data_IF_605669392784
#
_entry.id   IF_605669392784
#
_cell.length_a   1.000
_cell.length_b   1.000
_cell.length_c   1.000
_cell.angle_alpha   90.00
_cell.angle_beta   90.00
_cell.angle_gamma   90.00
#
_symmetry.space_group_name_H-M   'P 1'
#
loop_
_entity.id
_entity.type
_entity.pdbx_description
1 polymer ?
#
# COMPACT_ATOMS: atom_id res chain seq x y z
N UNK A 1 26.01 0.41 16.47
CA UNK A 1 25.54 -0.53 15.82
C UNK A 1 24.91 -0.34 14.78
N UNK A 2 25.37 -0.96 13.26
CA UNK A 2 24.13 -0.83 12.15
C UNK A 2 22.82 -0.97 12.46
N UNK A 3 21.84 -0.40 11.85
CA UNK A 3 20.23 -1.12 11.73
C UNK A 3 20.39 -2.21 10.68
N UNK A 4 19.49 -2.75 10.95
CA UNK A 4 19.08 -4.52 9.93
C UNK A 4 18.12 -4.00 9.42
N UNK A 5 18.14 -4.16 7.81
CA UNK A 5 17.66 -4.08 6.82
C UNK A 5 17.05 -4.89 5.86
N UNK A 6 15.56 -5.59 5.96
CA UNK A 6 15.78 -6.66 4.51
C UNK A 6 14.41 -5.84 3.56
N UNK A 7 15.13 -6.39 2.52
CA UNK A 7 14.54 -5.59 1.27
C UNK A 7 13.90 -6.89 0.79
N UNK A 8 12.66 -7.18 1.10
CA UNK A 8 11.78 -7.58 0.11
C UNK A 8 10.82 -7.36 -0.93
N UNK A 9 11.56 -8.18 -2.59
CA UNK A 9 10.93 -7.71 -3.63
C UNK A 9 9.99 -8.49 -4.11
N UNK A 10 8.93 -7.76 -4.80
CA UNK A 10 7.75 -8.59 -5.69
C UNK A 10 8.48 -8.52 -7.06
N UNK A 11 8.79 -9.68 -7.86
CA UNK A 11 9.28 -9.86 -8.75
C UNK A 11 8.06 -9.32 -9.53
N UNK A 12 7.10 -9.60 -9.83
CA UNK A 12 5.78 -9.32 -10.55
C UNK A 12 5.02 -8.39 -10.33
N UNK A 13 5.64 -7.26 -9.47
CA UNK A 13 5.26 -5.89 -9.50
C UNK A 13 5.44 -4.84 -10.32
N UNK A 14 4.30 -4.19 -11.15
CA UNK A 14 4.76 -3.21 -11.75
C UNK A 14 5.28 -3.43 -13.49
N UNK A 15 5.92 -2.22 -13.97
CA UNK A 15 6.27 -2.39 -15.63
C UNK A 15 7.94 -2.11 -15.52
N UNK A 16 8.91 -2.61 -15.80
CA UNK A 16 10.18 -2.42 -15.55
C UNK A 16 11.07 -3.81 -15.50
N UNK A 17 12.19 -3.88 -16.53
CA UNK A 17 13.53 -4.43 -15.93
C UNK A 17 14.01 -4.21 -14.08
N UNK A 18 13.64 -5.58 -13.17
CA UNK A 18 14.06 -5.07 -12.13
C UNK A 18 15.37 -5.77 -11.58
N UNK A 19 16.17 -6.85 -13.30
CA UNK A 19 17.56 -7.31 -12.96
C UNK A 19 18.39 -6.31 -11.89
N UNK A 20 18.25 -5.00 -12.25
CA UNK A 20 19.06 -3.71 -11.69
C UNK A 20 18.82 -3.04 -10.54
N UNK A 21 17.59 -3.72 -9.73
CA UNK A 21 17.40 -3.29 -8.50
C UNK A 21 18.52 -3.18 -7.74
N UNK A 22 19.03 -5.15 -7.28
CA UNK A 22 19.63 -5.25 -6.00
C UNK A 22 20.87 -4.44 -6.06
N UNK A 23 21.54 -4.05 -7.75
CA UNK A 23 22.65 -3.16 -7.78
C UNK A 23 22.51 -1.49 -7.31
N UNK A 24 20.75 -1.28 -7.88
CA UNK A 24 20.70 0.29 -7.33
C UNK A 24 20.71 -0.02 -5.48
N UNK A 25 19.83 -0.78 -5.54
CA UNK A 25 20.38 -0.77 -3.72
C UNK A 25 21.52 -0.79 -3.08
N UNK A 26 22.12 -1.49 -3.69
CA UNK A 26 23.56 -1.41 -3.19
C UNK A 26 24.56 -0.50 -3.39
N UNK A 27 24.14 0.46 -4.57
CA UNK A 27 24.71 1.02 -5.26
C UNK A 27 24.66 2.53 -4.02
N UNK A 28 22.93 2.98 -3.49
CA UNK A 28 22.55 3.75 -3.02
C UNK A 28 22.39 3.93 -1.83
N UNK A 29 22.18 2.71 -0.62
CA UNK A 29 22.26 2.36 0.16
C UNK A 29 23.35 3.25 1.37
N UNK A 30 23.37 3.53 2.51
CA UNK A 30 24.00 4.13 3.53
C UNK A 30 24.85 2.58 3.77
N UNK A 31 25.84 2.36 3.78
CA UNK A 31 25.91 1.23 4.24
C UNK A 31 27.19 1.45 5.51
N UNK A 32 27.23 3.01 5.88
CA UNK A 32 28.00 3.21 7.06
C UNK A 32 26.35 2.86 8.59
N UNK A 33 25.38 3.23 7.68
CA UNK A 33 24.01 3.06 9.12
C UNK A 33 23.32 1.73 8.77
N UNK A 34 23.17 1.43 7.51
CA UNK A 34 22.79 -0.01 7.56
C UNK A 34 23.48 -1.15 6.99
N UNK A 35 23.39 -2.17 7.78
CA UNK A 35 23.18 -3.84 7.50
C UNK A 35 22.21 -3.94 6.69
N UNK A 36 22.37 -4.67 5.54
CA UNK A 36 21.28 -5.05 4.72
C UNK A 36 20.93 -6.76 3.81
N UNK A 37 19.90 -7.06 3.28
CA UNK A 37 19.59 -8.56 3.17
C UNK A 37 18.58 -8.28 1.93
N UNK A 38 18.24 -8.61 0.68
CA UNK A 38 17.78 -8.86 0.21
C UNK A 38 17.05 -10.32 -0.49
N UNK A 39 15.51 -10.12 -0.20
CA UNK A 39 14.94 -11.23 -0.89
C UNK A 39 13.56 -11.42 -1.71
N UNK A 40 13.50 -12.43 -2.15
CA UNK A 40 12.35 -12.30 -3.50
C UNK A 40 11.21 -12.67 -3.04
N UNK A 41 9.87 -12.32 -2.93
CA UNK A 41 8.57 -13.04 -2.87
C UNK A 41 8.57 -14.08 -4.13
N UNK A 42 8.03 -15.12 -3.96
CA UNK A 42 7.18 -16.41 -5.00
C UNK A 42 6.30 -16.33 -5.30
N UNK A 43 5.57 -16.31 -4.26
CA UNK A 43 3.98 -16.42 -4.32
C UNK A 43 2.95 -15.66 -3.66
N UNK A 44 1.86 -15.07 -3.55
CA UNK A 44 1.12 -14.46 -3.15
C UNK A 44 1.08 -14.93 -1.07
N UNK A 45 0.71 -13.67 -0.37
CA UNK A 45 1.31 -14.23 0.89
C UNK A 45 2.71 -14.43 1.64
N UNK A 46 3.54 -14.52 1.00
CA UNK A 46 4.83 -14.96 1.55
C UNK A 46 5.66 -13.65 1.87
N UNK A 47 5.53 -12.32 1.14
CA UNK A 47 6.05 -10.84 1.87
C UNK A 47 5.54 -10.65 3.60
N UNK A 48 4.34 -11.22 3.42
CA UNK A 48 4.08 -11.46 4.89
C UNK A 48 4.74 -12.62 5.77
N UNK A 49 5.48 -13.75 5.48
CA UNK A 49 5.70 -14.72 6.41
C UNK A 49 7.23 -14.27 6.53
N UNK A 50 7.91 -13.66 5.43
CA UNK A 50 9.19 -13.12 5.54
C UNK A 50 9.12 -11.78 6.39
N UNK A 51 8.38 -11.22 6.28
CA UNK A 51 8.17 -9.89 7.27
C UNK A 51 8.10 -10.51 8.70
N UNK A 52 7.22 -11.36 9.29
CA UNK A 52 7.06 -12.29 10.30
C UNK A 52 8.71 -12.87 10.71
N UNK A 53 9.09 -13.09 9.96
CA UNK A 53 10.67 -13.69 10.26
C UNK A 53 11.72 -12.92 10.38
N UNK A 54 11.60 -11.33 9.40
CA UNK A 54 12.27 -10.75 9.83
C UNK A 54 11.84 -9.72 11.21
N UNK A 55 11.03 -10.08 11.72
CA UNK A 55 10.59 -9.26 13.52
C UNK A 55 10.87 -10.08 14.09
N UNK A 56 11.17 -11.71 13.82
CA UNK A 56 12.23 -12.30 15.09
C UNK A 56 13.34 -12.34 15.30
N UNK A 57 13.71 -12.22 13.97
CA UNK A 57 15.13 -11.91 13.56
C UNK A 57 15.87 -10.69 13.89
N UNK A 58 15.02 -9.68 14.15
CA UNK A 58 14.74 -8.46 14.65
C UNK A 58 16.09 -7.83 13.87
N UNK A 59 15.20 -7.62 12.51
CA UNK A 59 15.21 -6.24 11.72
C UNK A 59 14.62 -5.25 12.19
N UNK A 60 15.42 -4.27 12.26
CA UNK A 60 14.64 -3.05 12.17
C UNK A 60 14.21 -2.33 11.04
N UNK A 61 14.17 -2.18 10.06
CA UNK A 61 13.30 -2.05 8.97
C UNK A 61 12.68 -3.30 8.08
N UNK A 62 12.01 -3.41 7.43
CA UNK A 62 11.44 -4.38 6.34
C UNK A 62 11.19 -3.25 5.37
N UNK A 63 11.71 -3.23 3.90
CA UNK A 63 11.45 -2.65 3.30
C UNK A 63 10.51 -3.24 2.32
N UNK A 64 9.46 -2.63 1.46
CA UNK A 64 8.57 -3.14 0.62
C UNK A 64 9.09 -2.54 -0.61
N UNK A 65 9.66 -3.48 -1.72
CA UNK A 65 9.93 -3.17 -2.97
C UNK A 65 9.01 -3.52 -4.08
N UNK A 66 7.36 -3.18 -4.18
CA UNK A 66 6.74 -3.67 -4.65
C UNK A 66 5.59 -2.28 -4.90
N UNK A 67 4.10 -2.91 -5.58
CA UNK A 67 3.29 -2.27 -5.52
C UNK A 67 2.32 -2.40 -3.78
N UNK A 68 1.29 -1.95 -3.96
CA UNK A 68 0.14 -1.84 -2.69
C UNK A 68 0.12 -2.70 -1.92
N UNK A 69 0.06 -3.91 -2.41
CA UNK A 69 -0.66 -4.98 -2.32
C UNK A 69 1.07 -5.28 -1.51
N UNK A 70 2.48 -5.35 -2.40
CA UNK A 70 3.23 -5.35 -0.95
C UNK A 70 3.53 -5.07 0.13
N UNK A 71 3.09 -3.68 -0.18
CA UNK A 71 3.11 -2.42 1.02
C UNK A 71 2.03 -3.33 2.49
N UNK A 72 1.22 -3.86 1.46
CA UNK A 72 -0.14 -4.29 2.67
C UNK A 72 0.46 -5.45 3.15
N UNK A 73 0.84 -6.65 2.86
CA UNK A 73 1.30 -7.62 3.13
C UNK A 73 2.25 -7.35 3.82
N UNK A 74 3.60 -6.42 3.89
CA UNK A 74 4.25 -6.35 4.97
C UNK A 74 4.11 -5.50 6.01
N UNK A 75 3.01 -4.31 6.06
CA UNK A 75 1.93 -3.44 6.45
C UNK A 75 1.55 -4.64 7.25
N UNK A 76 0.84 -5.21 7.39
CA UNK A 76 0.06 -6.17 8.01
C UNK A 76 0.96 -6.90 8.88
N UNK A 77 1.54 -7.38 8.72
CA UNK A 77 3.12 -8.20 9.57
C UNK A 77 3.59 -7.25 10.38
N UNK A 78 3.66 -5.98 10.24
CA UNK A 78 4.24 -5.07 11.07
C UNK A 78 3.88 -4.38 12.48
N UNK A 79 2.48 -4.62 12.30
CA UNK A 79 1.43 -4.16 13.00
C UNK A 79 1.98 -4.52 14.67
N UNK A 80 1.83 -3.45 15.84
CA UNK A 80 2.39 -4.11 17.31
C UNK A 80 3.71 -4.29 17.18
N UNK A 81 4.54 -4.15 15.91
CA UNK A 81 6.09 -4.52 16.06
C UNK A 81 6.96 -3.20 16.13
N UNK A 82 8.52 -3.71 17.16
CA UNK A 82 8.96 -2.58 16.68
C UNK A 82 9.64 -2.58 15.53
N UNK A 83 9.80 -3.31 14.65
CA UNK A 83 10.17 -3.17 13.02
C UNK A 83 9.45 -2.27 11.87
N UNK A 84 10.09 -1.08 11.84
CA UNK A 84 9.51 0.07 10.78
C UNK A 84 9.62 -0.55 9.35
N UNK A 85 8.21 -0.13 8.82
CA UNK A 85 8.16 -0.33 7.19
C UNK A 85 9.03 0.53 6.02
N UNK A 86 9.34 0.13 5.46
CA UNK A 86 10.28 1.03 4.51
C UNK A 86 9.54 0.82 3.18
N UNK A 87 9.22 2.24 2.20
CA UNK A 87 8.73 1.51 0.73
C UNK A 87 9.75 2.15 -0.12
N UNK A 88 9.61 0.97 -1.56
CA UNK A 88 10.52 1.48 -2.81
C UNK A 88 9.17 0.89 -3.73
N UNK A 89 8.54 2.05 -4.14
CA UNK A 89 7.29 2.16 -4.52
C UNK A 89 7.84 1.44 -6.15
N UNK A 90 7.48 0.23 -6.52
CA UNK A 90 7.77 -0.20 -7.97
C UNK A 90 6.30 -0.95 -8.89
N UNK A 91 5.36 -0.78 -8.21
CA UNK A 91 4.03 -0.66 -8.35
C UNK A 91 3.07 0.17 -9.39
N UNK A 92 2.12 -0.08 -9.93
CA UNK A 92 1.46 0.89 -10.58
C UNK A 92 0.58 2.33 -10.58
N UNK A 93 -0.04 1.78 -9.24
CA UNK A 93 -0.78 2.66 -8.48
C UNK A 93 -0.21 3.53 -7.00
N UNK A 94 0.87 2.71 -6.50
CA UNK A 94 1.65 3.20 -5.09
C UNK A 94 0.92 4.06 -4.36
N UNK A 95 -0.13 3.99 -3.86
CA UNK A 95 -1.28 5.05 -2.80
C UNK A 95 -0.80 5.32 -1.66
N UNK A 96 -0.61 4.30 -1.00
CA UNK A 96 0.24 4.93 0.57
C UNK A 96 1.72 5.82 -0.18
N UNK A 97 2.90 5.21 -1.02
CA UNK A 97 4.12 5.74 -1.27
C UNK A 97 3.39 7.19 -1.49
N UNK A 98 2.75 7.56 -2.38
CA UNK A 98 2.31 9.22 -2.52
C UNK A 98 1.74 9.72 -1.22
N UNK A 99 0.90 8.80 -0.64
CA UNK A 99 0.15 9.84 0.64
C UNK A 99 1.43 10.47 1.20
N UNK A 100 2.24 8.96 1.41
CA UNK A 100 3.49 9.72 2.17
C UNK A 100 4.80 11.12 1.70
N UNK A 101 4.43 11.18 0.60
CA UNK A 101 5.38 12.13 -0.15
C UNK A 101 6.56 10.93 -0.46
N UNK A 102 6.49 10.04 -0.33
CA UNK A 102 7.84 8.90 -1.11
C UNK A 102 8.13 9.40 -2.67
N UNK A 103 8.64 9.56 -2.92
CA UNK A 103 9.60 9.86 -4.40
C UNK A 103 8.88 8.32 -4.92
N UNK A 104 8.50 7.99 -6.34
CA UNK A 104 8.26 7.31 -7.14
C UNK A 104 9.05 6.66 -7.82
N UNK A 105 10.19 7.08 -7.82
CA UNK A 105 11.65 6.78 -8.14
C UNK A 105 12.43 5.58 -7.50
N UNK A 106 13.20 4.62 -7.34
CA UNK A 106 14.22 3.94 -6.47
C UNK A 106 14.80 4.53 -5.92
N UNK A 107 15.52 5.48 -6.54
CA UNK A 107 16.55 6.63 -5.97
C UNK A 107 16.24 7.53 -5.01
N UNK A 108 14.94 7.96 -5.52
CA UNK A 108 14.64 9.47 -4.15
C UNK A 108 14.47 8.35 -3.14
N UNK A 109 13.51 7.41 -3.30
CA UNK A 109 12.71 6.53 -2.05
C UNK A 109 14.12 6.06 -0.91
N UNK A 110 15.15 5.10 -1.63
CA UNK A 110 16.20 4.85 -0.83
C UNK A 110 17.54 6.13 -0.50
N UNK A 111 16.92 7.81 -1.03
CA UNK A 111 17.43 8.92 -0.24
C UNK A 111 16.76 9.35 0.85
N UNK A 112 15.46 9.06 0.75
CA UNK A 112 14.35 8.57 2.09
C UNK A 112 14.92 7.86 3.12
N UNK A 113 14.87 6.70 2.50
CA UNK A 113 15.48 5.70 3.68
C UNK A 113 16.73 5.72 4.46
N UNK A 114 17.80 6.38 3.72
CA UNK A 114 18.64 7.17 4.05
C UNK A 114 18.77 8.02 5.02
N UNK A 115 17.69 8.97 4.96
CA UNK A 115 17.23 8.96 6.21
C UNK A 115 16.86 8.90 7.72
N UNK A 116 16.37 7.48 7.79
CA UNK A 116 16.42 7.00 8.97
C UNK A 116 15.02 7.50 9.70
N UNK A 117 14.41 8.48 9.18
CA UNK A 117 13.54 9.10 10.23
C UNK A 117 12.23 8.37 9.89
N UNK A 118 11.96 7.67 11.65
CA UNK A 118 10.55 6.73 11.06
C UNK A 118 9.60 7.65 12.09
N UNK A 119 8.10 7.35 11.24
CA UNK A 119 7.34 8.24 11.90
C UNK A 119 6.20 6.91 12.23
N UNK A 120 4.91 7.41 13.38
CA UNK A 120 4.26 6.82 13.98
C UNK A 120 2.74 6.87 12.84
N UNK A 121 2.18 5.99 12.40
CA UNK A 121 0.89 5.92 11.16
C UNK A 121 0.23 5.32 11.72
N UNK A 122 -1.07 5.79 11.71
CA UNK A 122 -2.62 4.91 11.53
C UNK A 122 -2.86 4.11 10.64
N UNK A 123 -3.59 3.03 11.15
CA UNK A 123 -4.41 2.36 9.85
C UNK A 123 -5.40 1.87 10.50
N UNK A 124 -6.63 1.75 9.68
CA UNK A 124 -8.11 1.51 9.87
C UNK A 124 -8.06 -0.31 9.90
N UNK A 125 -9.21 -0.45 10.31
CA UNK A 125 -9.70 -1.81 10.68
C UNK A 125 -10.95 -2.07 9.74
N UNK A 126 -11.31 -3.48 8.92
CA UNK A 126 -12.53 -4.05 8.47
C UNK A 126 -12.69 -4.95 8.68
N UNK A 127 -13.49 -5.45 9.42
CA UNK A 127 -13.83 -7.13 9.50
C UNK A 127 -12.89 -7.74 10.16
N UNK A 128 -11.84 -7.37 11.11
CA UNK A 128 -10.45 -7.61 11.66
C UNK A 128 -9.09 -7.62 10.46
N UNK A 129 -9.71 -7.09 9.36
CA UNK A 129 -8.42 -7.07 8.28
C UNK A 129 -7.93 -5.34 8.54
N UNK A 130 -6.90 -5.32 8.58
CA UNK A 130 -6.25 -4.01 8.36
C UNK A 130 -6.09 -3.28 7.22
N UNK A 131 -6.33 -2.21 7.00
CA UNK A 131 -5.82 -1.24 5.59
C UNK A 131 -5.24 -0.01 6.21
N UNK A 132 -4.15 0.49 5.06
CA UNK A 132 -3.47 1.35 5.45
C UNK A 132 -3.59 2.69 4.71
N UNK A 133 -4.73 2.51 3.55
CA UNK A 133 -4.93 3.79 2.53
C UNK A 133 -6.56 4.23 2.46
N UNK A 134 -7.07 3.13 1.56
CA UNK A 134 -8.72 3.09 1.56
C UNK A 134 -9.43 1.81 2.10
N UNK A 135 -10.46 1.43 1.82
CA UNK A 135 -11.36 0.77 2.01
C UNK A 135 -12.50 1.73 1.44
N UNK A 136 -13.49 0.16 1.08
CA UNK A 136 -14.88 0.62 -0.35
C UNK A 136 -15.54 -0.05 -0.03
N UNK A 137 -17.03 0.62 -0.28
CA UNK A 137 -18.48 -0.51 -0.46
C UNK A 137 -18.77 -0.12 -1.90
N UNK A 138 -19.68 -1.08 -2.36
CA UNK A 138 -20.26 0.01 -3.85
C UNK A 138 -19.63 -0.34 -5.20
N UNK A 139 -19.54 1.06 -5.88
CA UNK A 139 -18.93 0.91 -7.46
C UNK A 139 -17.51 0.46 -6.98
N UNK A 140 -17.09 1.23 -5.92
CA UNK A 140 -15.45 0.74 -5.69
C UNK A 140 -15.11 -0.56 -5.63
N UNK A 141 -15.47 -1.12 -4.90
CA UNK A 141 -15.59 -2.35 -4.33
C UNK A 141 -16.08 -3.49 -6.03
N UNK A 142 -17.36 -3.13 -6.34
CA UNK A 142 -16.83 -3.54 -7.40
C UNK A 142 -16.19 -3.67 -8.95
N UNK A 143 -15.44 -2.21 -9.09
CA UNK A 143 -14.08 -1.94 -9.75
C UNK A 143 -13.23 -3.00 -9.50
N UNK A 144 -12.88 -2.62 -8.36
CA UNK A 144 -11.82 -3.63 -7.50
C UNK A 144 -11.58 -4.99 -7.83
N UNK A 145 -12.87 -5.60 -7.74
CA UNK A 145 -12.90 -6.97 -8.32
C UNK A 145 -13.08 -7.09 -9.70
N UNK A 146 -13.59 -6.13 -10.15
CA UNK A 146 -13.07 -6.49 -12.08
C UNK A 146 -11.92 -6.13 -12.33
N UNK A 147 -11.30 -5.22 -11.73
CA UNK A 147 -9.75 -5.35 -12.16
C UNK A 147 -8.82 -6.49 -11.15
N UNK A 148 -9.33 -7.43 -10.19
CA UNK A 148 -8.39 -8.44 -10.12
C UNK A 148 -8.75 -9.23 -10.97
N UNK A 149 -9.98 -9.66 -11.94
CA UNK A 149 -10.73 -10.50 -12.49
C UNK A 149 -9.77 -10.80 -13.97
N UNK A 150 -9.83 -9.04 -14.10
CA UNK A 150 -8.91 -9.11 -15.50
C UNK A 150 -7.70 -9.81 -15.82
N UNK A 151 -7.12 -9.58 -15.03
CA UNK A 151 -5.26 -10.04 -15.29
C UNK A 151 -4.55 -8.85 -16.09
N UNK A 152 -3.55 -9.19 -16.67
CA UNK A 152 -2.27 -7.84 -17.09
C UNK A 152 -3.11 -7.91 -18.29
N UNK A 153 -4.04 -7.86 -19.38
CA UNK A 153 -3.94 -8.22 -20.77
C UNK A 153 -5.51 -7.12 -20.96
N UNK A 154 -5.05 -5.44 -21.52
CA UNK A 154 -5.80 -5.00 -21.86
C UNK A 154 -6.53 -3.75 -21.27
N UNK A 155 -5.31 -3.41 -20.30
CA UNK A 155 -5.85 -2.37 -19.09
C UNK A 155 -7.19 -0.84 -19.75
N UNK A 156 -6.86 -0.21 -21.20
CA UNK A 156 -7.51 0.21 -21.65
C UNK A 156 -8.91 0.18 -22.11
N UNK A 157 -9.19 -1.28 -22.59
CA UNK A 157 -10.49 -2.01 -23.21
C UNK A 157 -11.36 -2.42 -22.09
N UNK A 158 -10.59 -2.59 -21.15
CA UNK A 158 -10.85 -2.64 -19.37
C UNK A 158 -11.52 -1.43 -18.76
N UNK A 159 -11.05 -0.69 -18.59
CA UNK A 159 -11.50 0.49 -18.15
C UNK A 159 -12.17 1.17 -19.55
N UNK A 160 -12.59 1.33 -20.43
CA UNK A 160 -14.09 1.79 -21.24
C UNK A 160 -15.24 0.36 -20.55
N UNK A 161 -15.20 -0.58 -20.42
CA UNK A 161 -15.92 -1.90 -19.86
C UNK A 161 -16.31 -1.19 -18.61
N UNK A 162 -15.40 -0.96 -17.83
CA UNK A 162 -15.67 -0.50 -16.02
C UNK A 162 -16.92 0.86 -16.35
N UNK A 163 -16.28 2.13 -17.22
CA UNK A 163 -16.93 2.95 -17.13
C UNK A 163 -18.58 2.89 -18.13
N UNK A 164 -18.13 1.92 -19.10
CA UNK A 164 -19.74 1.32 -19.57
C UNK A 164 -20.79 0.90 -18.46
N UNK A 165 -20.37 -0.43 -17.54
CA UNK A 165 -20.94 -0.38 -16.77
C UNK A 165 -21.53 0.10 -15.21
N UNK A 166 -20.14 0.94 -15.24
CA UNK A 166 -20.29 2.19 -14.30
C UNK A 166 -21.94 3.12 -14.42
N UNK A 167 -22.07 3.48 -15.81
CA UNK A 167 -23.11 4.09 -16.46
C UNK A 167 -24.33 2.99 -15.82
N UNK A 168 -24.87 1.79 -15.88
CA UNK A 168 -25.32 0.96 -15.30
C UNK A 168 -25.80 0.65 -13.59
N UNK A 169 -24.67 0.77 -13.08
CA UNK A 169 -24.72 0.50 -11.68
C UNK A 169 -25.20 1.01 -10.64
N UNK A 170 -26.53 0.82 -9.82
CA UNK A 170 -27.60 1.84 -9.28
C UNK A 170 -27.26 1.80 -8.18
N UNK A 171 -27.36 2.89 -7.40
CA UNK A 171 -26.79 3.66 -6.30
C UNK A 171 -27.62 2.19 -4.86
N UNK A 172 -26.80 2.20 -3.88
CA UNK A 172 -27.36 1.30 -3.08
C UNK A 172 -27.67 2.44 -1.86
N UNK A 173 -28.70 1.33 -0.67
CA UNK A 173 -28.65 1.41 0.10
C UNK A 173 -27.50 1.28 1.29
N UNK A 174 -26.84 2.28 2.25
CA UNK A 174 -26.13 1.72 3.48
C UNK A 174 -26.44 2.54 4.34
N UNK A 175 -26.26 1.73 5.82
CA UNK A 175 -26.70 2.54 6.85
C UNK A 175 -25.27 2.50 7.62
N UNK A 176 -25.05 3.83 7.82
CA UNK A 176 -23.58 4.02 8.95
C UNK A 176 -24.00 4.65 10.38
N UNK A 177 -23.17 3.80 11.15
CA UNK A 177 -24.23 4.16 12.15
C UNK A 177 -22.38 5.04 13.24
N UNK A 178 -22.81 5.71 13.62
CA UNK A 178 -21.76 6.00 14.35
C UNK A 178 -22.08 6.82 15.91
N UNK A 179 -21.47 7.42 16.21
CA UNK A 179 -21.96 8.11 18.05
C UNK A 179 -23.09 8.55 17.95
N UNK A 180 -23.30 9.30 17.27
CA UNK A 180 -24.27 10.37 16.81
C UNK A 180 -25.84 9.37 16.59
N UNK A 181 -25.33 8.23 16.03
CA UNK A 181 -26.89 7.07 15.46
C UNK A 181 -26.82 6.51 14.48
N UNK A 182 -27.85 6.12 13.39
CA UNK A 182 -27.86 5.86 12.49
C UNK A 182 -28.26 6.75 11.28
N UNK A 183 -27.50 6.68 10.58
CA UNK A 183 -27.72 7.33 9.11
C UNK A 183 -27.92 6.40 7.77
N UNK A 184 -28.70 7.04 7.08
CA UNK A 184 -29.33 6.23 6.15
C UNK A 184 -28.64 6.96 4.82
N UNK A 185 -27.67 6.46 4.00
CA UNK A 185 -27.60 7.03 2.28
C UNK A 185 -27.92 6.22 1.16
N UNK A 186 -28.17 7.07 0.37
CA UNK A 186 -28.28 6.01 -0.64
C UNK A 186 -27.09 6.82 -1.92
N UNK A 187 -26.19 5.91 -2.09
CA UNK A 187 -24.84 6.24 -2.50
C UNK A 187 -24.66 5.71 -3.89
N UNK A 188 -23.30 5.74 -4.58
CA UNK A 188 -22.91 5.18 -5.15
C UNK A 188 -21.88 4.15 -4.97
N UNK A 189 -20.88 4.77 -4.73
CA UNK A 189 -19.98 4.34 -3.53
C UNK A 189 -19.85 4.97 -1.99
N UNK A 190 -19.53 4.22 -1.05
CA UNK A 190 -18.55 4.93 0.67
C UNK A 190 -17.57 4.17 0.31
N UNK A 191 -16.75 5.06 0.78
CA UNK A 191 -15.09 4.82 0.68
C UNK A 191 -14.73 5.38 2.34
N UNK A 192 -13.40 4.47 3.06
CA UNK A 192 -13.28 5.17 4.44
C UNK A 192 -12.12 5.44 4.06
N UNK A 193 -11.33 6.13 4.36
CA UNK A 193 -10.14 6.58 4.35
C UNK A 193 -9.27 6.73 5.16
N UNK A 194 -8.38 6.31 5.54
CA UNK A 194 -7.08 6.45 6.04
C UNK A 194 -5.80 7.58 5.57
N UNK A 195 -6.03 7.45 4.16
CA UNK A 195 -5.07 8.06 3.73
C UNK A 195 -5.74 8.79 2.06
N UNK A 196 -5.09 9.49 1.69
CA UNK A 196 -5.65 10.92 0.47
C UNK A 196 -6.21 10.31 -0.87
N UNK A 197 -5.89 9.20 -1.16
CA UNK A 197 -5.96 8.73 -2.32
C UNK A 197 -5.41 6.86 -2.51
N UNK A 198 -6.24 6.76 -4.09
CA UNK A 198 -6.34 5.18 -4.30
C UNK A 198 -4.61 5.05 -5.14
N UNK A 199 -4.10 6.09 -5.80
CA UNK A 199 -2.40 5.67 -5.97
C UNK A 199 -3.03 6.68 -7.27
N UNK A 200 -1.80 7.15 -8.08
CA UNK A 200 -1.51 7.80 -9.47
C UNK A 200 -2.37 8.78 -9.91
N UNK A 201 -2.56 9.75 -7.94
CA UNK A 201 -3.07 11.09 -7.80
C UNK A 201 -4.30 10.96 -7.68
N UNK A 202 -5.40 9.88 -7.92
CA UNK A 202 -6.55 9.60 -7.79
C UNK A 202 -7.44 9.82 -6.23
N UNK A 203 -7.18 11.30 -6.14
CA UNK A 203 -7.75 11.33 -4.66
C UNK A 203 -9.16 11.26 -4.03
N UNK A 204 -9.30 11.11 -3.26
CA UNK A 204 -10.89 10.32 -2.80
C UNK A 204 -11.15 11.14 -1.41
N UNK A 205 -10.15 11.16 -0.53
CA UNK A 205 -10.19 12.22 1.10
C UNK A 205 -8.96 13.14 0.82
N UNK A 206 -9.12 13.87 0.24
CA UNK A 206 -7.94 14.71 -0.44
C UNK A 206 -7.34 15.65 1.35
N UNK A 207 -7.53 15.71 2.66
CA UNK A 207 -7.42 15.99 3.62
C UNK A 207 -7.41 15.06 4.55
N UNK A 208 -7.54 13.99 4.53
CA UNK A 208 -7.07 12.41 5.16
C UNK A 208 -5.62 12.73 5.64
N UNK A 209 -5.35 12.15 6.76
CA UNK A 209 -4.24 12.16 7.47
C UNK A 209 -4.00 11.00 8.12
N UNK A 210 -3.27 10.27 8.09
CA UNK A 210 -2.30 9.00 8.58
C UNK A 210 -1.94 9.04 10.54
N UNK A 211 -2.34 10.39 10.60
CA UNK A 211 -1.65 10.88 12.22
C UNK A 211 -2.57 11.39 13.16
N UNK A 212 -3.93 11.41 13.04
CA UNK A 212 -4.86 12.21 13.63
C UNK A 212 -5.76 11.30 14.38
N UNK A 213 -5.50 10.02 14.14
CA UNK A 213 -6.26 8.87 14.94
C UNK A 213 -7.96 8.72 14.49
N UNK A 214 -8.00 9.65 13.16
CA UNK A 214 -9.57 9.47 12.16
C UNK A 214 -9.79 8.74 11.18
N UNK A 215 -10.64 8.42 10.40
CA UNK A 215 -10.55 7.91 9.16
C UNK A 215 -11.89 8.94 8.58
N UNK A 216 -11.54 9.20 7.25
CA UNK A 216 -12.61 10.30 6.25
C UNK A 216 -13.95 9.23 6.00
N UNK A 217 -14.69 9.67 5.64
CA UNK A 217 -15.96 8.96 4.93
C UNK A 217 -16.56 9.54 3.90
#
# INVERSE_FOLDING_TARGET
MKAKILFIINPKSGIGKKDSLPELIDKCIDKNLFDYQIVYTEYAGHATKLTQQAVKDKFTIVVAVGGDGTVNEIGKALINTDTALGIIPVGSGNGLARHLDIPVNVKGSLHILNQACIHKLDYGIINDMPFFCTCGMGFDAFISMKFAEAGKRGVITYVQKVLEEGLKYEPETYDIEDNEGTHHYKAFLVSVANASQYGNNAYIAPQASMSDGMLDI
#
